data_IF_630478315771
#
_entry.id   IF_630478315771
#
_cell.length_a   1.000
_cell.length_b   1.000
_cell.length_c   1.000
_cell.angle_alpha   90.00
_cell.angle_beta   90.00
_cell.angle_gamma   90.00
#
_symmetry.space_group_name_H-M   'P 1'
#
loop_
_entity.id
_entity.type
_entity.pdbx_description
1 polymer ?
#
# COMPACT_ATOMS: atom_id res chain seq x y z
N UNK A 1 -3.05 -17.30 -32.35
CA UNK A 1 -1.42 -17.23 -31.69
C UNK A 1 -1.60 -15.81 -31.50
N UNK A 2 -2.59 -15.05 -30.80
CA UNK A 2 -3.25 -13.83 -30.96
C UNK A 2 -2.48 -12.86 -30.29
N UNK A 3 -1.98 -11.78 -31.09
CA UNK A 3 -0.95 -10.42 -30.61
C UNK A 3 -1.94 -10.16 -29.47
N UNK A 4 -0.82 -9.81 -28.25
CA UNK A 4 -0.64 -8.84 -27.42
C UNK A 4 -0.89 -7.32 -27.94
N UNK A 5 -2.30 -7.00 -27.70
CA UNK A 5 -2.47 -5.65 -27.82
C UNK A 5 -1.97 -4.45 -27.00
N UNK A 6 -1.05 -4.17 -26.88
CA UNK A 6 -0.79 -2.63 -26.06
C UNK A 6 -1.85 -1.79 -25.46
N UNK A 7 -2.16 -1.52 -24.21
CA UNK A 7 -3.04 -1.05 -24.15
C UNK A 7 -3.18 0.56 -24.34
N UNK A 8 -3.90 1.43 -24.77
CA UNK A 8 -3.80 2.93 -25.45
C UNK A 8 -3.62 3.75 -24.11
N UNK A 9 -3.09 4.77 -24.53
CA UNK A 9 -2.31 5.94 -23.75
C UNK A 9 -3.71 6.79 -22.86
N UNK A 10 -4.89 6.40 -23.17
CA UNK A 10 -6.37 6.90 -22.74
C UNK A 10 -6.98 6.27 -21.68
N UNK A 11 -6.38 4.57 -21.51
CA UNK A 11 -6.92 4.18 -20.22
C UNK A 11 -6.05 4.18 -19.16
N UNK A 12 -4.65 4.68 -19.27
CA UNK A 12 -4.32 4.82 -17.97
C UNK A 12 -4.76 6.13 -18.06
N UNK A 13 -4.83 6.94 -18.86
CA UNK A 13 -5.19 8.71 -18.37
C UNK A 13 -6.39 8.57 -17.69
N UNK A 14 -7.52 7.65 -17.97
CA UNK A 14 -8.71 7.34 -17.40
C UNK A 14 -9.13 6.74 -15.52
N UNK A 15 -7.46 6.00 -15.25
CA UNK A 15 -7.85 5.60 -14.05
C UNK A 15 -7.16 6.74 -13.06
N UNK A 16 -6.10 7.07 -13.29
CA UNK A 16 -5.94 8.58 -12.89
C UNK A 16 -6.66 9.66 -12.38
N UNK A 17 -7.38 9.79 -13.53
CA UNK A 17 -8.77 11.31 -13.12
C UNK A 17 -9.81 9.86 -12.33
N UNK A 18 -9.97 8.89 -11.73
CA UNK A 18 -10.99 8.81 -10.93
C UNK A 18 -10.54 9.02 -9.25
N UNK A 19 -9.34 9.57 -9.42
CA UNK A 19 -8.88 10.15 -7.79
C UNK A 19 -8.90 11.61 -8.05
N UNK A 20 -8.83 12.52 -9.19
CA UNK A 20 -9.45 13.75 -9.13
C UNK A 20 -10.25 14.45 -9.55
N UNK A 21 -11.12 15.13 -8.73
CA UNK A 21 -11.83 16.39 -9.06
C UNK A 21 -11.41 17.28 -10.43
N UNK A 22 -12.09 17.47 -11.31
CA UNK A 22 -11.20 18.79 -12.15
C UNK A 22 -12.09 20.09 -11.72
N UNK A 23 -10.84 21.42 -11.23
CA UNK A 23 -11.65 22.42 -10.87
C UNK A 23 -10.99 23.38 -11.73
N UNK A 24 -12.17 24.94 -11.49
CA UNK A 24 -11.38 25.85 -12.45
C UNK A 24 -10.96 27.12 -10.89
N UNK A 25 -9.95 26.78 -10.82
CA UNK A 25 -9.42 28.38 -9.54
C UNK A 25 -8.96 29.17 -10.49
N UNK A 26 -9.76 30.75 -10.20
CA UNK A 26 -9.22 31.84 -10.97
C UNK A 26 -8.98 31.75 -12.52
N UNK A 27 -9.85 31.23 -12.90
CA UNK A 27 -9.40 30.80 -14.90
C UNK A 27 -8.26 29.55 -14.87
N UNK A 28 -7.73 29.03 -14.31
CA UNK A 28 -6.70 28.24 -14.09
C UNK A 28 -7.42 26.62 -13.92
N UNK A 29 -7.28 25.73 -15.07
CA UNK A 29 -7.77 24.40 -14.81
C UNK A 29 -6.70 23.92 -13.95
N UNK A 30 -7.60 23.20 -12.75
CA UNK A 30 -6.85 22.30 -11.53
C UNK A 30 -7.25 21.06 -11.19
N UNK A 31 -6.73 20.37 -11.08
CA UNK A 31 -7.26 19.12 -10.12
C UNK A 31 -6.96 18.80 -9.23
N UNK A 32 -8.53 18.71 -8.33
CA UNK A 32 -8.37 18.63 -7.12
C UNK A 32 -8.14 16.87 -6.34
N UNK A 33 -7.62 16.45 -5.55
CA UNK A 33 -7.59 15.29 -5.59
C UNK A 33 -8.87 14.53 -4.20
N UNK A 34 -9.49 13.76 -4.62
CA UNK A 34 -10.84 13.44 -3.76
C UNK A 34 -10.54 13.34 -2.18
N UNK A 35 -8.99 12.43 -1.63
CA UNK A 35 -8.77 12.00 -0.96
C UNK A 35 -8.20 13.00 0.10
N UNK A 36 -7.13 13.61 -0.12
CA UNK A 36 -6.16 14.39 0.68
C UNK A 36 -6.43 16.03 0.24
N UNK A 37 -7.87 16.33 -0.98
CA UNK A 37 -7.82 17.53 -0.90
C UNK A 37 -6.89 18.33 -1.99
N UNK A 38 -5.89 17.50 -1.70
CA UNK A 38 -4.41 18.94 -2.70
C UNK A 38 -4.74 19.20 -3.94
N UNK A 39 -4.47 20.34 -4.68
CA UNK A 39 -4.46 21.13 -5.61
C UNK A 39 -3.53 20.78 -6.55
N UNK A 40 -3.15 20.31 -7.94
CA UNK A 40 -2.35 19.97 -8.70
C UNK A 40 -2.48 20.67 -9.90
N UNK A 41 -1.83 21.58 -10.42
CA UNK A 41 -2.25 21.95 -12.26
C UNK A 41 -2.75 21.00 -12.73
N UNK A 42 -2.86 21.35 -14.13
CA UNK A 42 -3.46 20.45 -14.91
C UNK A 42 -3.15 21.08 -16.50
N UNK A 43 -1.33 21.40 -16.34
CA UNK A 43 -1.13 22.04 -17.74
C UNK A 43 -1.05 20.94 -18.72
N UNK A 44 -1.44 21.59 -19.55
CA UNK A 44 -1.98 20.17 -20.65
C UNK A 44 -0.77 19.54 -21.72
N UNK A 45 0.29 19.42 -21.37
CA UNK A 45 1.22 19.16 -22.30
C UNK A 45 2.37 17.98 -22.16
N UNK A 46 2.20 17.45 -20.76
CA UNK A 46 2.41 16.21 -20.49
C UNK A 46 1.88 15.42 -19.05
N UNK A 47 0.70 15.42 -19.28
CA UNK A 47 -0.51 15.28 -18.52
C UNK A 47 -1.08 14.66 -17.76
N UNK A 48 0.16 13.88 -17.16
CA UNK A 48 -0.56 12.42 -15.88
C UNK A 48 0.85 12.05 -15.06
N UNK A 49 2.00 12.76 -14.86
CA UNK A 49 2.55 12.41 -14.42
C UNK A 49 3.41 13.12 -12.98
N UNK A 50 2.63 14.40 -12.86
CA UNK A 50 2.48 14.70 -11.51
C UNK A 50 1.37 14.35 -10.93
N UNK A 51 0.20 13.56 -11.39
CA UNK A 51 -0.85 13.37 -10.97
C UNK A 51 -1.00 11.81 -10.80
N UNK A 52 -0.04 11.10 -11.25
CA UNK A 52 0.75 9.99 -10.82
C UNK A 52 1.01 9.63 -9.93
N UNK A 53 2.52 10.70 -9.87
CA UNK A 53 3.70 10.72 -8.56
C UNK A 53 2.70 10.88 -7.57
N UNK A 54 1.81 11.75 -7.21
CA UNK A 54 0.56 11.94 -6.38
C UNK A 54 0.16 10.69 -5.91
N UNK A 55 -0.80 10.26 -6.44
CA UNK A 55 -1.68 8.74 -6.01
C UNK A 55 -0.82 7.83 -6.21
N UNK A 56 0.56 7.74 -6.26
CA UNK A 56 1.79 6.40 -6.06
C UNK A 56 2.31 6.96 -4.53
N UNK A 57 2.65 8.35 -4.29
CA UNK A 57 3.15 8.48 -2.93
C UNK A 57 1.88 8.66 -1.93
N UNK A 58 0.58 9.28 -2.67
CA UNK A 58 -0.44 9.34 -1.57
C UNK A 58 -1.07 7.30 -0.98
N UNK A 59 -0.90 6.52 -2.09
CA UNK A 59 -1.13 5.07 -1.61
C UNK A 59 0.01 4.82 -0.88
N UNK A 60 1.29 4.92 -1.04
CA UNK A 60 2.49 4.28 -0.33
C UNK A 60 2.10 4.93 1.32
N UNK A 61 1.50 6.35 1.48
CA UNK A 61 1.57 6.63 2.98
C UNK A 61 0.37 5.95 3.46
N UNK A 62 -0.63 5.88 2.74
CA UNK A 62 -1.83 5.30 3.60
C UNK A 62 -1.67 3.58 3.71
N UNK A 63 -0.87 2.93 2.89
CA UNK A 63 -0.13 1.77 3.34
C UNK A 63 0.80 2.00 4.64
N UNK A 64 1.85 3.11 4.63
CA UNK A 64 2.39 3.01 5.88
C UNK A 64 1.34 3.13 7.01
N UNK A 65 0.71 3.85 6.96
CA UNK A 65 0.02 3.92 8.35
C UNK A 65 -1.27 2.66 8.55
N UNK A 66 -1.35 1.71 7.77
CA UNK A 66 -1.73 0.69 7.95
C UNK A 66 -0.71 -0.56 8.28
N UNK A 67 0.29 -0.29 8.16
CA UNK A 67 1.74 -1.19 8.29
C UNK A 67 1.77 -1.43 9.82
N UNK A 68 2.03 0.25 10.36
CA UNK A 68 2.31 0.88 11.17
C UNK A 68 1.36 0.29 12.98
N UNK A 69 0.12 -0.42 12.39
CA UNK A 69 -0.83 -0.05 13.21
C UNK A 69 -1.45 -1.80 13.34
N UNK A 70 -0.76 -3.01 12.32
CA UNK A 70 -0.47 -4.32 13.07
C UNK A 70 -0.58 -4.66 14.45
N UNK A 71 -1.18 -3.89 15.35
CA UNK A 71 -1.28 -4.66 16.90
C UNK A 71 -0.58 -5.54 16.71
N UNK A 72 0.67 -6.78 17.70
CA UNK A 72 0.66 -7.86 17.88
C UNK A 72 -0.39 -8.49 18.10
N UNK A 73 -0.46 -9.20 17.26
CA UNK A 73 -1.46 -10.36 17.58
C UNK A 73 -1.56 -11.94 18.34
N UNK A 74 -1.38 -11.77 19.57
CA UNK A 74 -0.36 -12.85 20.10
C UNK A 74 -1.43 -13.80 19.81
N UNK A 75 -2.73 -14.30 19.49
CA UNK A 75 -3.43 -15.76 18.90
C UNK A 75 -2.89 -15.44 17.67
N UNK A 76 -2.66 -14.80 16.41
CA UNK A 76 -1.90 -15.05 15.20
C UNK A 76 -0.58 -15.68 15.40
N UNK A 77 0.33 -15.49 16.37
CA UNK A 77 1.07 -16.07 16.45
C UNK A 77 2.02 -17.02 17.33
N UNK A 78 0.66 -17.25 18.29
CA UNK A 78 0.41 -18.69 18.83
C UNK A 78 0.24 -19.37 17.86
N UNK A 79 -0.87 -19.50 17.03
CA UNK A 79 -1.20 -20.90 15.70
C UNK A 79 0.06 -20.79 14.65
N UNK A 80 0.72 -19.81 14.68
CA UNK A 80 1.42 -19.88 13.38
C UNK A 80 2.64 -20.82 14.00
N UNK A 81 3.07 -20.45 15.73
CA UNK A 81 4.01 -20.88 16.40
C UNK A 81 3.66 -22.80 16.55
N UNK A 82 2.63 -22.71 16.65
CA UNK A 82 1.84 -24.28 17.10
C UNK A 82 2.09 -24.98 15.64
N UNK A 83 1.65 -24.67 14.23
CA UNK A 83 2.15 -24.63 13.31
C UNK A 83 3.55 -25.35 13.13
N UNK A 84 4.29 -24.91 13.17
CA UNK A 84 6.04 -24.64 13.26
C UNK A 84 6.26 -25.75 13.59
N UNK A 85 5.91 -25.51 15.00
CA UNK A 85 6.04 -26.87 15.85
C UNK A 85 5.94 -28.52 15.51
N UNK A 86 4.53 -28.51 14.89
CA UNK A 86 4.22 -29.73 14.87
C UNK A 86 4.77 -29.80 13.05
N UNK A 87 4.84 -28.90 11.87
CA UNK A 87 5.49 -29.23 10.72
C UNK A 87 7.28 -29.56 10.94
N UNK A 88 7.85 -29.08 11.63
CA UNK A 88 8.96 -29.15 11.72
C UNK A 88 9.22 -30.49 13.02
N UNK A 89 8.19 -30.84 13.48
CA UNK A 89 8.81 -32.01 14.73
C UNK A 89 9.71 -31.62 15.84
N UNK A 90 9.87 -30.39 15.91
CA UNK A 90 10.24 -29.73 17.13
C UNK A 90 9.79 -29.78 18.16
N UNK A 91 11.04 -30.43 19.15
CA UNK A 91 10.62 -31.19 20.81
C UNK A 91 9.73 -29.72 21.70
N UNK A 92 8.92 -30.28 21.84
CA UNK A 92 7.96 -29.02 22.79
C UNK A 92 9.14 -28.34 23.70
N UNK A 93 10.22 -28.52 24.59
CA UNK A 93 10.66 -27.93 25.00
C UNK A 93 11.85 -26.94 24.36
N UNK A 94 11.96 -26.83 22.94
CA UNK A 94 12.36 -25.54 22.23
C UNK A 94 11.12 -24.22 22.80
N UNK A 95 10.34 -24.19 23.69
CA UNK A 95 9.53 -22.95 24.15
C UNK A 95 10.35 -22.66 25.14
N UNK A 96 10.53 -23.64 25.98
CA UNK A 96 11.27 -23.55 27.25
C UNK A 96 12.70 -22.87 27.23
N UNK A 97 13.47 -22.65 26.26
CA UNK A 97 15.05 -22.71 26.23
C UNK A 97 14.92 -20.99 25.89
N UNK A 98 16.40 -20.61 27.06
CA UNK A 98 16.29 -19.56 27.23
C UNK A 98 16.80 -18.29 25.88
N UNK A 99 17.16 -18.95 24.82
CA UNK A 99 17.17 -18.37 23.82
C UNK A 99 15.69 -17.57 22.92
N UNK A 100 15.01 -18.83 23.61
CA UNK A 100 13.37 -18.69 22.78
C UNK A 100 12.69 -17.93 23.49
N UNK A 101 12.62 -17.91 24.98
CA UNK A 101 12.32 -16.95 26.13
C UNK A 101 12.67 -15.56 26.04
N UNK A 102 13.98 -15.36 25.43
CA UNK A 102 14.59 -13.89 25.34
C UNK A 102 14.00 -13.35 24.09
N UNK A 103 13.84 -13.88 23.17
CA UNK A 103 13.71 -13.31 21.90
C UNK A 103 12.11 -12.46 22.01
N UNK A 104 11.43 -13.85 22.72
CA UNK A 104 9.86 -13.35 22.52
C UNK A 104 9.62 -12.30 23.72
N UNK A 105 10.56 -12.12 24.37
CA UNK A 105 10.09 -10.98 25.36
C UNK A 105 10.73 -9.39 24.76
N UNK A 106 11.24 -9.58 23.53
CA UNK A 106 12.18 -8.70 22.71
C UNK A 106 11.02 -8.23 21.57
N UNK A 107 9.93 -8.88 21.78
CA UNK A 107 9.01 -8.53 20.73
C UNK A 107 7.90 -7.81 21.32
#
# INVERSE_FOLDING_TARGET
>A
MDSLSIPSDNVVKTIVWNYFERITVFDLKKARCVHCKCLLGADSMNETSHLQAHVKSYLKKKNQDKVTSQAFDQQRFREKLISVIIVHEYPLLIVDRVGFKNYSFSL
#
